data_IF_946891552175
#
_entry.id   IF_946891552175
#
_cell.length_a   1.000
_cell.length_b   1.000
_cell.length_c   1.000
_cell.angle_alpha   90.00
_cell.angle_beta   90.00
_cell.angle_gamma   90.00
#
_symmetry.space_group_name_H-M   'P 1'
#
loop_
_entity.id
_entity.type
_entity.pdbx_description
1 polymer ?
#
# COMPACT_ATOMS: atom_id res chain seq x y z
N UNK A 1 -9.67 -3.31 -14.53
CA UNK A 1 -8.69 -4.48 -14.11
C UNK A 1 -9.16 -5.50 -14.94
N UNK A 2 -8.62 -6.03 -15.90
CA UNK A 2 -8.73 -7.10 -16.55
C UNK A 2 -7.46 -8.06 -15.91
N UNK A 3 -7.06 -8.25 -14.80
CA UNK A 3 -5.99 -9.03 -14.63
C UNK A 3 -6.13 -10.56 -15.29
N UNK A 4 -5.31 -10.63 -15.59
CA UNK A 4 -4.53 -12.18 -16.19
C UNK A 4 -5.30 -13.17 -15.89
N UNK A 5 -6.42 -13.27 -17.09
CA UNK A 5 -6.99 -14.78 -16.80
C UNK A 5 -6.15 -16.01 -16.93
N UNK A 6 -5.68 -16.73 -15.99
CA UNK A 6 -5.20 -18.10 -15.81
C UNK A 6 -4.52 -18.20 -14.28
N UNK A 7 -4.19 -16.99 -13.96
CA UNK A 7 -3.21 -17.58 -12.27
C UNK A 7 -4.19 -17.63 -11.32
N UNK A 8 -4.53 -18.63 -10.37
CA UNK A 8 -4.95 -19.24 -9.45
C UNK A 8 -4.61 -17.60 -8.04
N UNK A 9 -5.72 -17.19 -8.05
CA UNK A 9 -5.46 -16.00 -6.67
C UNK A 9 -4.53 -16.55 -5.77
N UNK A 10 -3.51 -15.87 -5.08
CA UNK A 10 -3.01 -16.59 -4.17
C UNK A 10 -3.83 -16.23 -2.56
N UNK A 11 -3.76 -17.25 -1.55
CA UNK A 11 -4.64 -17.25 -0.73
C UNK A 11 -3.56 -16.93 0.18
N UNK A 12 -3.96 -15.53 0.57
CA UNK A 12 -2.53 -14.96 1.31
C UNK A 12 -3.08 -15.04 2.95
N UNK A 13 -2.16 -15.79 3.66
CA UNK A 13 -2.51 -16.26 5.49
C UNK A 13 -1.79 -14.79 5.90
N UNK A 14 -2.60 -14.20 7.13
CA UNK A 14 -2.00 -12.89 7.32
C UNK A 14 -1.75 -13.30 9.03
N UNK A 15 -0.14 -13.17 9.70
CA UNK A 15 0.12 -13.10 10.53
C UNK A 15 -0.66 -12.02 11.13
N UNK A 16 -1.12 -12.23 12.43
CA UNK A 16 -1.68 -11.44 13.16
C UNK A 16 -0.71 -10.83 14.16
N UNK A 17 -0.28 -9.41 15.02
CA UNK A 17 0.48 -8.96 15.92
C UNK A 17 0.09 -9.33 16.91
N UNK A 18 -0.68 -10.46 17.16
CA UNK A 18 -0.65 -11.18 18.70
C UNK A 18 -0.26 -12.53 18.47
N UNK A 19 -1.09 -13.10 17.06
CA UNK A 19 0.03 -14.44 16.82
C UNK A 19 1.26 -14.25 16.47
N UNK A 20 2.07 -13.03 16.48
CA UNK A 20 3.60 -13.61 15.34
C UNK A 20 4.49 -13.94 16.83
N UNK A 21 5.25 -14.85 16.06
CA UNK A 21 6.35 -15.07 17.25
C UNK A 21 7.41 -14.07 17.64
N UNK A 22 8.00 -13.98 18.71
CA UNK A 22 8.85 -13.34 19.41
C UNK A 22 9.97 -12.89 18.20
N UNK A 23 10.17 -13.45 17.56
CA UNK A 23 11.38 -13.02 16.42
C UNK A 23 10.69 -12.28 15.17
N UNK A 24 9.32 -12.66 15.10
CA UNK A 24 8.80 -11.43 14.13
C UNK A 24 8.43 -10.48 14.55
N UNK A 25 7.31 -10.17 16.12
CA UNK A 25 7.24 -9.13 16.89
C UNK A 25 8.68 -8.39 16.42
N UNK A 26 10.07 -8.75 16.80
CA UNK A 26 10.87 -7.96 17.03
C UNK A 26 11.32 -7.10 15.48
N UNK A 27 10.56 -8.18 14.45
CA UNK A 27 11.14 -7.62 13.25
C UNK A 27 9.80 -6.35 12.49
N UNK A 28 8.48 -6.85 13.28
CA UNK A 28 7.67 -5.79 13.49
C UNK A 28 7.87 -4.28 14.16
N UNK A 29 8.53 -4.92 15.34
CA UNK A 29 8.96 -3.12 16.08
C UNK A 29 10.12 -2.49 15.12
N UNK A 30 10.96 -3.06 14.67
CA UNK A 30 11.72 -2.69 13.69
C UNK A 30 11.38 -1.89 12.53
N UNK A 31 10.29 -2.45 12.16
CA UNK A 31 9.38 -1.88 10.89
C UNK A 31 9.24 -0.79 10.93
N UNK A 32 8.20 -0.79 12.17
CA UNK A 32 7.30 0.10 12.43
C UNK A 32 8.16 1.23 12.77
N UNK A 33 9.16 1.23 14.07
CA UNK A 33 10.26 1.88 14.15
C UNK A 33 11.14 3.13 13.29
N UNK A 34 11.37 2.05 12.31
CA UNK A 34 11.68 2.51 11.05
C UNK A 34 11.01 3.52 10.05
N UNK A 35 9.92 3.31 9.62
CA UNK A 35 8.79 3.60 8.79
C UNK A 35 8.51 4.91 9.86
N UNK A 36 8.39 4.47 11.20
CA UNK A 36 7.23 5.36 11.27
C UNK A 36 5.69 5.46 11.83
N UNK A 37 5.28 3.93 11.51
CA UNK A 37 4.28 3.50 11.50
C UNK A 37 3.64 2.90 12.99
N UNK A 38 2.15 3.55 13.43
CA UNK A 38 1.74 2.88 14.44
C UNK A 38 1.10 1.60 14.22
N UNK A 39 1.09 0.86 13.24
CA UNK A 39 0.56 -0.54 12.99
C UNK A 39 1.56 -1.22 11.99
N UNK A 40 1.53 -2.74 11.88
CA UNK A 40 2.03 -3.18 11.20
C UNK A 40 1.01 -3.56 9.46
N UNK A 41 1.56 -2.83 8.59
CA UNK A 41 1.38 -2.94 7.62
C UNK A 41 0.84 -4.45 6.88
N UNK A 42 -0.58 -4.80 6.44
CA UNK A 42 -0.75 -6.51 5.67
C UNK A 42 0.25 -7.20 4.89
N UNK A 43 1.28 -6.02 4.50
CA UNK A 43 2.16 -6.64 3.45
C UNK A 43 3.61 -7.26 4.58
N UNK A 44 3.69 -7.10 5.44
CA UNK A 44 4.85 -7.46 6.36
C UNK A 44 4.38 -8.72 6.99
N UNK A 45 2.97 -8.39 7.25
CA UNK A 45 2.19 -9.53 7.86
C UNK A 45 1.91 -10.98 7.24
N UNK A 46 1.85 -11.06 5.82
CA UNK A 46 1.45 -11.75 4.79
C UNK A 46 3.13 -12.45 4.95
N UNK A 47 4.29 -11.91 4.37
CA UNK A 47 5.78 -11.94 4.91
C UNK A 47 6.20 -12.76 6.04
N UNK A 48 5.67 -12.58 7.20
CA UNK A 48 5.65 -13.21 8.30
C UNK A 48 4.94 -14.46 8.36
N UNK A 49 3.99 -15.36 7.75
CA UNK A 49 4.15 -16.43 7.25
C UNK A 49 6.03 -16.71 7.31
N UNK A 50 6.82 -16.84 6.45
CA UNK A 50 8.00 -17.45 6.42
C UNK A 50 8.94 -16.31 7.64
N UNK A 51 8.98 -16.03 8.64
CA UNK A 51 10.54 -15.30 9.26
C UNK A 51 11.17 -14.68 8.72
N UNK A 52 12.03 -15.89 8.58
CA UNK A 52 13.52 -16.14 7.71
C UNK A 52 13.29 -15.21 6.55
N UNK A 53 12.18 -15.08 5.59
CA UNK A 53 11.84 -14.12 4.64
C UNK A 53 12.14 -12.89 4.62
N UNK A 54 11.06 -12.61 5.90
CA UNK A 54 10.54 -11.27 6.57
C UNK A 54 11.92 -10.23 6.93
N UNK A 55 13.00 -11.31 8.02
CA UNK A 55 13.76 -10.51 8.45
C UNK A 55 14.87 -10.60 6.97
N UNK A 56 15.27 -11.58 6.18
CA UNK A 56 16.01 -11.60 5.05
C UNK A 56 15.54 -10.13 4.06
N UNK A 57 14.24 -10.35 3.44
CA UNK A 57 13.85 -8.98 3.03
C UNK A 57 13.83 -7.44 3.39
N UNK A 58 13.76 -7.40 4.91
CA UNK A 58 13.86 -6.38 5.83
C UNK A 58 15.00 -6.03 5.82
N UNK A 59 16.21 -6.42 5.85
CA UNK A 59 17.71 -6.62 6.20
C UNK A 59 18.13 -5.93 4.90
N UNK A 60 17.93 -6.45 3.86
CA UNK A 60 17.91 -5.96 2.64
C UNK A 60 17.36 -4.51 1.76
N UNK A 61 16.01 -4.25 2.49
CA UNK A 61 15.56 -3.33 2.16
C UNK A 61 15.92 -2.15 3.12
N UNK A 62 15.85 -1.58 4.21
CA UNK A 62 15.83 -0.58 5.55
C UNK A 62 16.97 -0.07 4.74
N UNK A 63 18.60 -0.02 4.08
CA UNK A 63 19.32 0.92 3.86
C UNK A 63 18.74 1.68 2.87
N UNK A 64 17.98 1.60 1.89
CA UNK A 64 17.30 2.29 0.90
C UNK A 64 16.38 3.05 2.28
N UNK A 65 15.29 2.45 3.24
CA UNK A 65 13.97 3.14 3.76
C UNK A 65 14.87 4.12 4.53
N UNK A 66 15.96 4.12 5.01
CA UNK A 66 16.97 5.04 5.67
C UNK A 66 17.13 6.21 5.01
N UNK A 67 17.10 6.39 3.54
CA UNK A 67 17.96 7.70 2.36
C UNK A 67 16.50 8.37 2.26
N UNK A 68 17.04 9.89 2.42
CA UNK A 68 16.13 10.89 1.67
C UNK A 68 15.97 10.63 0.22
N UNK A 69 16.56 9.52 -0.55
CA UNK A 69 16.54 9.80 -1.74
C UNK A 69 14.94 8.88 -2.17
N UNK A 70 14.96 7.45 -1.38
CA UNK A 70 14.01 6.89 -1.01
C UNK A 70 12.46 7.33 -0.78
N UNK A 71 12.55 8.69 0.43
CA UNK A 71 11.87 9.72 0.41
C UNK A 71 11.43 10.06 -0.63
N UNK A 72 12.28 10.69 -1.47
CA UNK A 72 11.96 11.67 -2.32
C UNK A 72 11.13 10.87 -3.71
N UNK A 73 11.77 9.85 -3.89
CA UNK A 73 10.57 9.02 -4.57
C UNK A 73 9.55 8.63 -4.35
N UNK A 74 9.15 8.30 -3.27
CA UNK A 74 7.59 8.21 -2.58
C UNK A 74 7.38 9.66 -2.91
N UNK A 75 7.38 10.93 -2.77
CA UNK A 75 6.63 11.88 -3.34
C UNK A 75 6.41 12.38 -4.90
N UNK A 76 7.52 11.25 -5.39
CA UNK A 76 7.56 11.00 -6.67
C UNK A 76 6.03 10.74 -7.45
N UNK A 77 5.92 9.46 -6.59
CA UNK A 77 4.70 8.70 -6.69
C UNK A 77 3.50 9.11 -6.20
N UNK A 78 3.59 10.09 -4.90
CA UNK A 78 2.69 10.48 -4.45
C UNK A 78 2.13 11.68 -5.40
N UNK A 79 2.64 12.81 -6.15
CA UNK A 79 2.36 13.85 -7.36
C UNK A 79 1.96 13.18 -8.25
N UNK A 80 2.34 11.77 -8.88
CA UNK A 80 1.67 11.35 -10.25
C UNK A 80 0.37 10.40 -9.92
N UNK A 81 -0.02 10.07 -8.32
CA UNK A 81 -1.16 9.47 -8.41
C UNK A 81 -2.27 11.21 -8.10
N UNK A 82 -1.94 11.95 -8.08
CA UNK A 82 -2.65 13.19 -7.78
C UNK A 82 -3.15 13.53 -8.77
N UNK A 83 -1.71 13.54 -10.09
CA UNK A 83 -2.62 13.94 -11.50
C UNK A 83 -3.30 13.18 -11.96
N UNK A 84 -3.22 11.92 -11.78
CA UNK A 84 -3.51 10.78 -12.20
C UNK A 84 -5.53 10.76 -12.05
N UNK A 85 -5.84 11.47 -10.78
CA UNK A 85 -6.83 11.37 -10.00
C UNK A 85 -7.54 12.48 -10.35
N UNK A 86 -7.00 14.24 -10.55
CA UNK A 86 -7.36 15.09 -10.90
C UNK A 86 -8.15 15.28 -12.13
N UNK A 87 -6.78 14.38 -13.24
CA UNK A 87 -6.79 15.32 -14.69
C UNK A 87 -7.73 14.04 -15.89
N UNK A 88 -6.85 12.85 -14.90
CA UNK A 88 -7.54 11.59 -15.60
C UNK A 88 -9.12 10.66 -14.88
N UNK A 89 -9.53 10.70 -13.81
CA UNK A 89 -10.59 10.04 -13.21
C UNK A 89 -11.58 10.83 -12.26
N UNK A 90 -11.23 11.97 -11.81
CA UNK A 90 -11.96 12.88 -11.07
C UNK A 90 -12.79 11.73 -9.87
N UNK A 91 -13.19 12.78 -9.17
CA UNK A 91 -13.81 12.67 -7.90
C UNK A 91 -15.11 13.28 -7.26
N UNK A 92 -15.72 12.84 -6.85
CA UNK A 92 -17.12 13.34 -6.09
C UNK A 92 -16.59 14.57 -4.66
N UNK A 93 -17.75 15.66 -4.57
CA UNK A 93 -17.28 16.16 -2.99
C UNK A 93 -17.78 15.64 -1.93
N UNK A 94 -16.68 14.11 -1.79
CA UNK A 94 -17.28 13.52 -0.62
C UNK A 94 -17.42 14.78 0.87
N UNK A 95 -16.81 15.59 1.01
CA UNK A 95 -16.72 16.62 2.18
C UNK A 95 -18.14 16.61 2.01
N UNK A 96 -18.65 17.27 0.94
CA UNK A 96 -20.22 18.01 1.41
C UNK A 96 -21.37 16.82 1.50
N UNK A 97 -21.01 15.72 0.87
CA UNK A 97 -21.56 14.71 0.93
C UNK A 97 -21.87 14.25 2.75
N UNK A 98 -20.84 13.97 3.02
CA UNK A 98 -20.69 13.80 4.88
C UNK A 98 -21.36 15.21 5.51
N UNK A 99 -20.90 16.09 5.21
CA UNK A 99 -21.84 17.26 5.87
C UNK A 99 -23.03 17.56 6.09
N UNK A 100 -23.41 16.96 4.54
CA UNK A 100 -24.94 16.81 4.49
C UNK A 100 -25.66 15.69 5.45
N UNK A 101 -24.91 14.39 5.60
CA UNK A 101 -24.99 13.30 6.40
C UNK A 101 -24.64 13.52 8.03
N UNK A 102 -24.42 14.44 8.25
CA UNK A 102 -24.04 15.15 9.64
C UNK A 102 -22.72 14.73 10.77
N UNK A 103 -21.97 14.94 9.04
CA UNK A 103 -20.47 14.60 9.87
C UNK A 103 -19.61 16.06 10.05
N UNK A 104 -19.29 16.09 11.71
CA UNK A 104 -18.70 17.20 11.78
C UNK A 104 -17.26 17.70 11.50
N UNK A 105 -17.14 18.64 11.50
CA UNK A 105 -15.40 19.30 10.67
C UNK A 105 -14.68 17.92 11.49
N UNK A 106 -14.71 18.13 12.89
CA UNK A 106 -13.52 17.19 13.82
C UNK A 106 -13.51 15.56 13.55
N UNK A 107 -14.64 15.06 13.10
CA UNK A 107 -14.57 13.73 12.10
C UNK A 107 -13.99 13.76 10.98
N UNK A 108 -14.11 15.15 10.36
CA UNK A 108 -13.48 15.25 8.99
C UNK A 108 -12.27 15.21 8.85
N UNK A 109 -12.05 16.20 9.90
CA UNK A 109 -10.21 16.43 10.31
C UNK A 109 -9.59 15.30 10.50
N UNK A 110 -10.15 14.34 11.49
CA UNK A 110 -9.48 12.89 11.75
C UNK A 110 -9.58 11.88 10.86
N UNK A 111 -10.37 11.82 9.73
CA UNK A 111 -10.34 11.06 8.72
C UNK A 111 -9.30 11.53 7.80
N UNK A 112 -9.30 12.91 7.10
CA UNK A 112 -7.80 13.38 6.55
C UNK A 112 -6.79 13.11 7.18
N UNK A 113 -6.63 12.79 8.20
CA UNK A 113 -5.32 12.33 9.23
C UNK A 113 -4.73 11.49 8.99
N UNK A 114 -5.90 9.94 9.09
CA UNK A 114 -5.82 9.17 8.79
C UNK A 114 -5.64 8.54 6.89
N UNK A 115 -6.05 9.31 5.98
CA UNK A 115 -5.48 8.96 4.36
C UNK A 115 -4.83 9.79 4.36
N UNK A 116 -3.85 10.99 5.50
CA UNK A 116 -2.54 11.56 5.11
C UNK A 116 -1.21 10.95 5.66
N UNK A 117 -1.91 9.53 6.81
CA UNK A 117 -0.92 8.37 6.94
C UNK A 117 -0.60 7.52 5.90
N UNK A 118 -2.06 6.62 5.05
CA UNK A 118 -1.60 6.27 4.09
C UNK A 118 -1.07 6.78 2.94
N UNK A 119 -1.25 7.91 2.43
CA UNK A 119 -0.81 8.76 1.41
C UNK A 119 0.75 8.82 1.64
N UNK A 120 0.82 8.70 3.15
CA UNK A 120 2.79 8.78 3.26
C UNK A 120 3.41 7.33 3.54
N UNK A 121 2.41 6.67 3.65
CA UNK A 121 3.24 5.05 4.06
C UNK A 121 2.96 4.28 2.87
N UNK A 122 2.02 4.31 2.05
CA UNK A 122 1.65 2.97 0.85
C UNK A 122 2.43 3.16 -0.23
N UNK A 123 3.35 4.41 -0.33
CA UNK A 123 4.22 4.72 -1.65
C UNK A 123 5.99 4.22 -1.40
N UNK A 124 5.82 4.15 -0.10
CA UNK A 124 7.40 3.31 0.82
C UNK A 124 6.97 1.87 0.80
N UNK A 125 5.33 1.80 0.90
CA UNK A 125 5.06 -0.44 1.03
C UNK A 125 5.47 -0.13 -1.02
N UNK A 126 4.93 -0.04 -2.03
CA UNK A 126 5.23 0.22 -3.01
C UNK A 126 6.53 -0.10 -3.79
N UNK A 127 7.35 1.10 -3.32
CA UNK A 127 8.76 0.72 -3.51
C UNK A 127 9.30 -0.49 -3.34
N UNK A 128 8.84 -0.81 -2.11
CA UNK A 128 9.69 -2.24 -1.05
C UNK A 128 9.08 -3.14 -1.59
N UNK A 129 7.87 -3.37 -2.33
CA UNK A 129 7.62 -4.22 -2.87
C UNK A 129 7.91 -4.12 -4.56
N UNK A 130 7.96 -3.40 -5.26
CA UNK A 130 9.06 -3.22 -6.69
C UNK A 130 10.23 -3.87 -6.72
N UNK A 131 10.97 -3.40 -5.74
CA UNK A 131 12.05 -3.71 -5.56
C UNK A 131 11.87 -5.47 -5.24
N UNK A 132 11.55 -5.58 -4.19
CA UNK A 132 11.22 -7.12 -4.11
C UNK A 132 10.93 -7.81 -5.05
N UNK A 133 10.22 -7.78 -5.83
CA UNK A 133 9.50 -7.97 -7.42
C UNK A 133 10.80 -7.97 -8.52
N UNK A 134 11.18 -6.94 -8.80
CA UNK A 134 12.03 -6.94 -9.83
C UNK A 134 13.60 -7.51 -9.31
N UNK A 135 14.11 -8.11 -8.51
CA UNK A 135 14.88 -8.57 -8.34
C UNK A 135 14.51 -9.95 -7.79
N UNK A 136 13.43 -10.58 -7.67
CA UNK A 136 12.79 -11.44 -7.42
C UNK A 136 12.72 -12.49 -9.18
N UNK A 137 12.19 -11.45 -9.83
CA UNK A 137 11.83 -11.63 -11.17
C UNK A 137 13.06 -12.14 -12.16
N UNK A 138 14.51 -12.01 -12.00
CA UNK A 138 15.58 -11.74 -11.81
C UNK A 138 16.43 -10.63 -12.35
N UNK A 139 16.15 -9.39 -12.10
CA UNK A 139 16.11 -7.96 -12.34
C UNK A 139 17.27 -7.56 -10.94
N UNK A 140 18.17 -8.20 -10.90
CA UNK A 140 18.68 -7.76 -9.77
C UNK A 140 18.87 -5.71 -9.35
N UNK A 141 18.58 -5.06 -8.46
CA UNK A 141 18.87 -3.85 -7.97
C UNK A 141 20.86 -3.78 -8.02
N UNK A 142 21.39 -3.22 -8.74
CA UNK A 142 22.55 -2.75 -9.02
C UNK A 142 23.15 -2.07 -7.83
N UNK A 143 22.23 -1.23 -7.17
CA UNK A 143 22.58 0.04 -6.54
C UNK A 143 23.98 1.06 -6.96
N UNK A 144 24.74 1.49 -6.37
CA UNK A 144 25.61 2.82 -7.00
C UNK A 144 26.18 2.77 -5.64
N UNK A 145 27.60 3.55 -5.97
CA UNK A 145 28.80 3.52 -5.39
C UNK A 145 28.92 4.10 -4.21
N UNK A 146 27.92 5.54 -4.35
CA UNK A 146 28.22 6.73 -3.50
C UNK A 146 26.96 6.51 -2.44
N UNK A 147 25.93 5.33 -2.51
CA UNK A 147 25.11 5.39 -1.79
C UNK A 147 25.77 5.61 0.05
N UNK A 148 26.15 5.36 0.38
CA UNK A 148 26.46 5.69 1.84
C UNK A 148 26.81 7.07 1.75
N UNK A 149 26.77 7.92 1.24
CA UNK A 149 27.07 9.44 1.05
C UNK A 149 25.61 9.61 1.29
N UNK A 150 24.64 9.53 1.00
CA UNK A 150 23.50 9.50 0.96
C UNK A 150 22.72 10.33 2.72
N UNK A 151 22.15 11.21 2.45
CA UNK A 151 21.50 11.43 4.27
C UNK A 151 20.33 10.87 4.06
N UNK A 152 20.46 10.70 5.22
CA UNK A 152 19.63 9.82 6.00
C UNK A 152 18.17 10.36 5.86
N UNK A 153 16.76 9.55 5.58
CA UNK A 153 15.91 10.50 6.10
C UNK A 153 15.29 10.52 7.52
N UNK A 154 15.11 11.71 8.44
CA UNK A 154 15.06 12.14 9.39
C UNK A 154 12.90 12.33 9.22
N UNK A 155 12.34 10.89 9.32
CA UNK A 155 10.84 10.60 9.53
C UNK A 155 10.39 12.01 10.64
N UNK A 156 10.03 13.33 10.63
CA UNK A 156 9.75 14.09 11.29
C UNK A 156 8.46 14.09 11.47
N UNK A 157 7.57 13.20 11.27
CA UNK A 157 5.95 12.75 11.26
C UNK A 157 6.02 11.25 11.99
N UNK A 158 6.02 11.25 13.22
CA UNK A 158 5.74 9.35 13.77
C UNK A 158 3.85 10.09 13.91
N UNK A 159 3.78 9.38 13.35
CA UNK A 159 1.93 9.37 13.31
C UNK A 159 1.41 8.17 14.88
N UNK A 160 0.85 8.77 15.96
CA UNK A 160 0.84 8.65 17.19
C UNK A 160 0.10 7.21 17.20
N UNK A 161 -1.22 7.22 16.15
CA UNK A 161 -1.86 5.87 16.46
C UNK A 161 -2.91 5.63 15.10
N UNK A 162 -2.52 4.47 14.99
CA UNK A 162 -4.19 4.26 14.05
C UNK A 162 -5.00 3.31 14.87
N UNK A 163 -5.90 2.94 14.54
CA UNK A 163 -7.35 2.27 14.90
C UNK A 163 -7.41 1.99 13.62
N UNK A 164 -7.69 0.24 14.13
CA UNK A 164 -8.40 -0.43 13.08
C UNK A 164 -9.80 -0.90 13.45
N UNK A 165 -10.28 -1.11 12.45
CA UNK A 165 -11.48 -1.62 12.77
C UNK A 165 -11.52 -3.05 12.67
N UNK A 166 -11.99 -4.00 13.76
CA UNK A 166 -12.20 -5.63 13.58
C UNK A 166 -13.22 -5.52 12.55
N UNK A 167 -13.31 -6.72 11.92
CA UNK A 167 -14.06 -7.10 11.18
C UNK A 167 -14.66 -7.85 11.23
N UNK A 168 -14.83 -8.68 12.16
CA UNK A 168 -16.17 -9.41 12.93
C UNK A 168 -17.07 -8.42 13.68
N UNK A 169 -16.22 -7.71 14.13
CA UNK A 169 -17.32 -6.41 14.88
C UNK A 169 -17.63 -5.35 14.03
N UNK A 170 -17.36 -5.65 13.06
CA UNK A 170 -17.52 -4.28 12.02
C UNK A 170 -19.25 -4.23 11.69
N UNK A 171 -20.05 -3.46 11.62
CA UNK A 171 -21.43 -3.48 11.76
C UNK A 171 -22.20 -4.27 10.40
N UNK A 172 -23.45 -4.85 9.86
CA UNK A 172 -23.46 -5.36 8.84
C UNK A 172 -23.39 -4.74 7.17
N UNK A 173 -23.53 -3.26 7.52
CA UNK A 173 -23.34 -2.83 6.25
C UNK A 173 -22.02 -2.82 5.93
N UNK A 174 -20.91 -2.16 6.47
CA UNK A 174 -19.44 -2.30 6.46
C UNK A 174 -19.20 -3.61 5.86
N UNK A 175 -19.66 -4.50 6.81
CA UNK A 175 -18.63 -6.18 6.18
C UNK A 175 -19.42 -6.12 4.83
N UNK A 176 -21.03 -5.67 4.14
CA UNK A 176 -20.75 -5.85 2.93
C UNK A 176 -20.01 -5.04 1.97
N UNK A 177 -19.86 -3.59 2.69
CA UNK A 177 -18.74 -3.09 1.71
C UNK A 177 -16.83 -3.48 1.91
N UNK A 178 -17.06 -4.30 2.60
CA UNK A 178 -15.66 -4.99 3.06
C UNK A 178 -15.50 -5.97 2.06
N UNK A 179 -16.42 -7.01 1.74
CA UNK A 179 -17.03 -7.93 0.65
C UNK A 179 -16.77 -7.27 -0.78
N UNK A 180 -17.12 -6.21 -0.80
CA UNK A 180 -16.97 -5.69 -2.46
C UNK A 180 -15.62 -5.52 -2.42
N UNK A 181 -14.72 -4.33 -1.43
CA UNK A 181 -13.34 -4.37 -1.51
C UNK A 181 -12.62 -5.70 -1.40
N UNK A 182 -12.70 -6.39 -1.16
CA UNK A 182 -11.73 -8.18 -1.02
C UNK A 182 -12.38 -8.03 -2.85
N UNK A 183 -13.48 -8.26 -2.81
CA UNK A 183 -13.65 -8.92 -4.70
C UNK A 183 -12.80 -7.82 -5.48
N UNK A 184 -12.92 -6.87 -5.34
CA UNK A 184 -12.77 -5.56 -6.41
C UNK A 184 -10.93 -5.62 -6.43
N UNK A 185 -10.36 -5.83 -5.41
CA UNK A 185 -8.29 -6.57 -5.00
C UNK A 185 -8.14 -7.41 -5.44
N UNK A 186 -9.02 -8.21 -5.58
CA UNK A 186 -8.34 -9.91 -5.70
C UNK A 186 -7.62 -10.83 -4.43
N UNK A 187 -8.19 -10.04 -3.18
CA UNK A 187 -7.68 -10.52 -2.03
C UNK A 187 -8.78 -11.34 -1.29
N UNK A 188 -8.31 -11.74 -0.36
CA UNK A 188 -9.15 -12.31 0.98
C UNK A 188 -9.17 -11.99 2.28
N UNK A 189 -8.67 -10.72 2.42
CA UNK A 189 -8.40 -9.91 3.53
C UNK A 189 -8.57 -8.21 2.94
N UNK A 190 -9.46 -7.03 4.01
CA UNK A 190 -9.22 -6.18 3.54
C UNK A 190 -8.29 -5.54 4.34
N UNK A 191 -7.68 -4.44 2.91
CA UNK A 191 -6.33 -3.49 3.28
C UNK A 191 -6.17 -2.53 4.40
N UNK A 192 -5.43 -2.52 4.95
CA UNK A 192 -5.40 -1.82 6.15
C UNK A 192 -5.86 -0.06 6.14
N UNK A 193 -5.93 0.20 4.97
CA UNK A 193 -6.63 1.36 4.69
C UNK A 193 -8.00 1.72 4.78
N UNK A 194 -8.99 0.67 4.44
CA UNK A 194 -10.45 0.77 4.61
C UNK A 194 -10.65 -0.07 5.95
N UNK A 195 -10.10 -0.90 6.73
CA UNK A 195 -9.83 -1.27 8.08
C UNK A 195 -10.14 0.31 8.86
N UNK A 196 -9.38 0.74 8.23
CA UNK A 196 -9.30 2.37 9.38
C UNK A 196 -10.38 3.40 8.93
N UNK A 197 -10.51 3.25 7.78
CA UNK A 197 -11.58 3.87 7.34
C UNK A 197 -12.83 3.18 7.88
N UNK A 198 -13.04 2.30 8.34
CA UNK A 198 -14.05 1.38 8.98
C UNK A 198 -14.89 1.79 10.03
N UNK A 199 -13.73 2.36 10.83
CA UNK A 199 -14.07 3.42 11.95
C UNK A 199 -15.41 4.18 11.69
N UNK A 200 -15.13 5.17 10.39
CA UNK A 200 -16.70 5.72 10.08
C UNK A 200 -17.06 5.31 8.95
N UNK A 201 -17.91 4.11 9.23
CA UNK A 201 -19.12 3.62 8.59
C UNK A 201 -20.20 4.47 7.50
N UNK A 202 -19.91 5.62 7.86
CA UNK A 202 -20.39 6.64 6.84
C UNK A 202 -19.16 7.12 5.79
N UNK A 203 -18.02 7.07 6.28
CA UNK A 203 -17.32 7.64 5.14
C UNK A 203 -17.20 6.83 4.15
N UNK A 204 -16.63 5.63 4.92
CA UNK A 204 -16.42 4.59 4.05
C UNK A 204 -17.62 4.12 3.32
N UNK A 205 -18.55 4.24 3.63
CA UNK A 205 -19.99 4.19 2.40
C UNK A 205 -19.51 5.72 1.08
N UNK A 206 -19.38 6.15 1.67
CA UNK A 206 -19.65 7.58 0.51
C UNK A 206 -18.43 7.67 -0.15
N UNK A 207 -17.13 6.99 0.03
CA UNK A 207 -15.88 6.87 -0.41
C UNK A 207 -16.09 5.97 -1.48
N UNK A 208 -16.78 4.51 -1.33
CA UNK A 208 -16.94 3.43 -1.47
C UNK A 208 -17.47 3.45 -3.12
N UNK A 209 -18.67 3.92 -2.35
CA UNK A 209 -20.10 4.13 -3.67
C UNK A 209 -19.55 4.63 -4.97
N UNK A 210 -19.10 6.14 -4.20
CA UNK A 210 -18.43 6.91 -5.72
C UNK A 210 -17.20 6.35 -6.51
N UNK A 211 -16.20 5.44 -5.72
CA UNK A 211 -15.13 5.43 -6.43
C UNK A 211 -15.32 4.12 -7.01
N UNK A 212 -15.93 2.84 -6.65
CA UNK A 212 -15.98 1.74 -7.28
C UNK A 212 -16.62 1.77 -8.86
N UNK A 213 -17.20 2.72 -8.95
CA UNK A 213 -17.52 2.89 -10.16
C UNK A 213 -16.23 3.11 -11.29
N UNK A 214 -15.62 4.13 -10.42
CA UNK A 214 -14.93 4.86 -11.74
C UNK A 214 -13.30 4.03 -11.60
N UNK A 215 -13.30 2.51 -10.71
CA UNK A 215 -12.26 1.83 -10.81
C UNK A 215 -12.95 0.95 -12.01
N UNK A 216 -13.72 0.93 -12.48
CA UNK A 216 -14.50 -0.10 -13.43
C UNK A 216 -13.72 0.72 -14.81
N UNK A 217 -13.60 2.16 -14.93
CA UNK A 217 -13.14 2.35 -16.50
C UNK A 217 -11.54 2.20 -16.72
N UNK A 218 -11.45 2.41 -18.03
CA UNK A 218 -10.31 1.65 -18.70
C UNK A 218 -9.27 2.81 -18.10
N UNK A 219 -9.54 4.43 -17.97
CA UNK A 219 -8.53 5.13 -17.23
C UNK A 219 -7.91 5.15 -16.23
N UNK A 220 -8.72 4.20 -14.90
CA UNK A 220 -8.40 3.97 -13.85
C UNK A 220 -7.37 2.40 -13.93
N UNK A 221 -7.76 1.70 -14.51
CA UNK A 221 -6.53 0.72 -14.79
C UNK A 221 -5.03 1.33 -16.40
N UNK A 222 -5.25 1.83 -16.76
CA UNK A 222 -4.24 2.86 -17.10
C UNK A 222 -3.31 3.94 -15.67
N UNK A 223 -4.06 4.17 -14.94
CA UNK A 223 -3.10 5.17 -14.18
C UNK A 223 -2.80 4.26 -13.42
N UNK A 224 -3.23 3.25 -12.85
CA UNK A 224 -2.76 2.34 -11.83
C UNK A 224 -1.74 1.60 -12.66
N UNK A 225 -1.52 1.26 -13.74
CA UNK A 225 -0.60 0.75 -14.14
C UNK A 225 0.59 1.64 -14.84
N UNK A 226 0.17 2.76 -14.96
CA UNK A 226 1.49 4.02 -15.40
C UNK A 226 2.51 4.35 -13.88
N UNK A 227 1.09 4.06 -12.53
CA UNK A 227 2.02 4.44 -11.50
C UNK A 227 2.61 3.00 -10.81
N UNK A 228 2.52 1.86 -11.15
CA UNK A 228 3.20 0.69 -10.86
C UNK A 228 4.35 0.86 -12.03
N UNK A 229 3.90 1.01 -13.04
CA UNK A 229 5.43 1.54 -13.96
C UNK A 229 6.68 2.41 -13.77
N UNK A 230 6.14 3.60 -13.20
CA UNK A 230 7.15 4.56 -12.74
C UNK A 230 7.84 3.52 -11.18
N UNK A 231 6.93 3.01 -9.95
CA UNK A 231 7.69 2.32 -9.04
C UNK A 231 8.38 1.90 -9.29
N UNK A 232 8.39 0.55 -10.32
CA UNK A 232 9.32 -0.46 -10.91
C UNK A 232 10.57 -0.03 -11.27
N UNK A 233 10.55 1.64 -11.94
CA UNK A 233 11.41 2.09 -12.53
C UNK A 233 12.20 2.91 -11.18
N UNK A 234 11.56 3.57 -10.83
CA UNK A 234 12.54 4.17 -9.27
C UNK A 234 12.80 3.11 -8.24
N UNK A 235 12.40 1.93 -8.07
CA UNK A 235 13.15 1.11 -7.52
C UNK A 235 14.22 0.23 -8.21
N UNK A 236 14.37 0.17 -9.46
CA UNK A 236 15.62 0.15 -9.81
C UNK A 236 16.83 0.78 -10.16
N UNK A 237 15.94 2.37 -9.49
CA UNK A 237 17.14 3.38 -9.10
C UNK A 237 17.56 3.31 -7.92
N UNK A 238 17.17 2.37 -6.93
CA UNK A 238 17.26 2.36 -5.31
C UNK A 238 19.25 2.10 -5.31
N UNK A 239 19.64 3.57 -4.34
CA UNK A 239 20.88 3.59 -3.90
C UNK A 239 21.84 2.22 -3.05
N UNK A 240 20.92 1.25 -2.51
CA UNK A 240 21.33 0.39 -1.73
C UNK A 240 20.89 -1.03 -3.01
N UNK A 241 21.98 -1.43 -3.37
CA UNK A 241 21.94 -2.66 -4.26
C UNK A 241 21.50 -3.99 -3.50
N UNK A 242 20.97 -4.66 -4.33
CA UNK A 242 20.75 -6.42 -4.14
C UNK A 242 20.15 -7.51 -5.02
N UNK A 243 20.62 -8.77 -4.90
CA UNK A 243 20.12 -9.72 -5.67
C UNK A 243 18.99 -10.97 -4.50
N UNK A 244 18.42 -10.87 -5.05
CA UNK A 244 17.47 -11.87 -4.26
C UNK A 244 16.63 -12.57 -5.65
N UNK A 245 16.68 -13.88 -5.83
CA UNK A 245 15.91 -14.88 -6.60
C UNK A 245 15.64 -15.82 -5.94
N UNK A 246 14.94 -16.83 -6.84
CA UNK A 246 14.28 -17.84 -6.63
C UNK A 246 15.41 -19.06 -6.03
N UNK A 247 16.23 -18.70 -6.90
CA UNK A 247 17.67 -19.38 -6.54
C UNK A 247 18.46 -19.69 -5.06
N UNK A 248 18.62 -17.98 -4.78
CA UNK A 248 19.66 -17.49 -3.77
C UNK A 248 18.02 -18.03 -2.69
N UNK A 249 17.07 -17.80 -2.31
CA UNK A 249 16.07 -18.68 -1.62
C UNK A 249 15.73 -19.95 -1.64
N UNK A 250 16.39 -20.95 -2.55
CA UNK A 250 16.18 -22.04 -2.82
C UNK A 250 17.79 -22.19 -1.66
N UNK A 251 18.64 -21.63 -2.03
CA UNK A 251 20.01 -21.77 -1.15
C UNK A 251 19.90 -21.50 0.04
N UNK A 252 19.07 -19.90 0.38
CA UNK A 252 18.75 -19.69 1.73
C UNK A 252 18.00 -20.76 2.63
N UNK A 253 17.93 -22.17 2.09
CA UNK A 253 17.09 -23.24 2.47
C UNK A 253 15.57 -23.23 2.58
N UNK A 254 14.94 -22.27 1.50
CA UNK A 254 13.60 -22.15 1.50
C UNK A 254 13.12 -23.34 0.30
N UNK A 255 11.94 -24.12 0.90
CA UNK A 255 11.28 -25.26 -0.25
C UNK A 255 11.09 -25.03 -1.01
N UNK A 256 10.41 -24.97 -2.46
CA UNK A 256 10.26 -24.71 -3.55
C UNK A 256 8.50 -24.25 -3.36
N UNK A 257 8.02 -24.73 -2.87
CA UNK A 257 6.49 -24.65 -2.62
C UNK A 257 6.61 -23.10 -1.53
N UNK A 258 7.41 -22.62 -0.62
CA UNK A 258 7.76 -21.41 0.20
C UNK A 258 7.89 -20.72 -1.00
N UNK A 259 9.12 -20.69 -1.70
CA UNK A 259 10.14 -20.18 -3.19
C UNK A 259 8.19 -19.12 -3.78
N UNK A 260 7.67 -20.80 -4.46
CA UNK A 260 6.46 -19.91 -4.81
C UNK A 260 5.44 -19.10 -4.11
N UNK A 261 5.26 -19.35 -3.08
CA UNK A 261 4.47 -18.79 -2.53
C UNK A 261 4.56 -17.37 -1.84
N UNK A 262 5.79 -17.08 -1.67
CA UNK A 262 6.33 -16.20 -1.61
C UNK A 262 6.60 -15.10 -2.69
N UNK A 263 7.09 -15.74 -3.81
CA UNK A 263 7.04 -14.95 -5.27
C UNK A 263 5.41 -14.64 -5.67
N UNK A 264 4.33 -15.29 -4.92
CA UNK A 264 3.00 -14.86 -5.77
C UNK A 264 2.77 -13.68 -4.26
N UNK A 265 3.02 -13.70 -3.23
CA UNK A 265 3.02 -12.63 -2.18
C UNK A 265 2.95 -11.13 -2.56
N UNK A 266 4.71 -11.26 -3.03
CA UNK A 266 4.98 -10.08 -3.64
C UNK A 266 4.61 -9.86 -4.81
N UNK A 267 4.05 -10.40 -5.80
CA UNK A 267 3.55 -9.83 -7.13
C UNK A 267 2.45 -9.71 -6.71
N UNK A 268 1.07 -10.26 -5.67
CA UNK A 268 0.12 -9.61 -5.23
C UNK A 268 0.26 -7.97 -4.64
N UNK A 269 1.46 -8.36 -3.64
CA UNK A 269 1.30 -6.82 -3.34
C UNK A 269 2.00 -5.37 -4.00
N UNK A 270 2.25 -5.59 -5.33
CA UNK A 270 3.36 -5.08 -6.04
C UNK A 270 2.18 -4.66 -7.12
N UNK A 271 1.01 -5.22 -7.37
CA UNK A 271 -0.41 -5.19 -7.73
C UNK A 271 -1.16 -4.39 -7.14
N UNK A 272 -1.15 -4.54 -6.03
CA UNK A 272 -2.47 -4.06 -5.35
C UNK A 272 -1.51 -2.61 -4.72
N UNK A 273 -0.89 -2.25 -4.49
CA UNK A 273 -0.06 -1.18 -3.69
C UNK A 273 -0.68 0.24 -4.82
N UNK A 274 -0.28 0.48 -6.20
CA UNK A 274 -0.57 1.55 -6.76
C UNK A 274 -2.45 1.43 -7.17
N UNK A 275 -2.54 0.64 -7.00
CA UNK A 275 -4.67 0.87 -6.82
C UNK A 275 -4.91 1.44 -5.49
N UNK A 276 -4.58 1.03 -4.40
CA UNK A 276 -4.23 1.52 -3.13
C UNK A 276 -4.54 3.00 -3.09
N UNK A 277 -2.69 3.62 -3.44
CA UNK A 277 -2.28 4.69 -3.10
C UNK A 277 -3.22 5.63 -4.16
N UNK A 278 -4.03 5.08 -5.42
CA UNK A 278 -4.75 5.89 -6.62
C UNK A 278 -5.90 6.00 -5.80
N UNK A 279 -6.85 5.32 -4.49
CA UNK A 279 -8.07 5.28 -4.22
C UNK A 279 -7.77 6.16 -3.06
N UNK A 280 -6.84 5.95 -2.19
CA UNK A 280 -6.64 6.82 -0.96
C UNK A 280 -6.23 8.41 -1.27
N UNK A 281 -5.74 8.53 -3.14
CA UNK A 281 -5.63 9.85 -3.09
C UNK A 281 -6.92 10.48 -3.51
N UNK A 282 -8.04 10.03 -4.24
CA UNK A 282 -9.18 10.21 -4.46
C UNK A 282 -9.78 10.48 -3.37
N UNK A 283 -9.67 9.50 -2.65
CA UNK A 283 -10.68 10.15 -1.21
C UNK A 283 -9.87 11.11 -0.54
N UNK A 284 -8.87 11.33 -0.45
CA UNK A 284 -8.20 12.43 0.15
C UNK A 284 -8.63 14.17 -0.59
N UNK A 285 -8.71 13.62 -2.00
CA UNK A 285 -9.10 14.64 -3.04
C UNK A 285 -10.71 14.99 -3.13
N UNK A 286 -11.22 14.10 -2.37
CA UNK A 286 -12.64 13.93 -2.33
C UNK A 286 -13.20 15.09 -0.86
N UNK A 287 -11.98 15.02 0.05
CA UNK A 287 -12.30 15.36 1.60
C UNK A 287 -12.00 16.88 1.46
N UNK A 288 -11.27 17.74 0.62
CA UNK A 288 -10.80 18.71 0.44
C UNK A 288 -12.21 19.86 -0.61
N UNK A 289 -12.62 19.10 -0.85
CA UNK A 289 -14.21 19.74 -1.38
C UNK A 289 -13.40 20.70 -2.89
N UNK A 290 -14.51 20.95 -3.43
CA UNK A 290 -14.66 21.98 -4.37
C UNK A 290 -13.48 21.35 -5.66
N UNK A 291 -13.42 19.95 -6.21
CA UNK A 291 -12.96 19.42 -7.82
C UNK A 291 -14.52 19.47 -8.09
N UNK A 292 -14.39 20.57 -9.28
CA UNK A 292 -15.25 20.09 -10.05
C UNK A 292 -14.91 19.62 -11.62
N UNK A 293 -15.51 18.53 -12.21
CA UNK A 293 -14.82 17.91 -13.14
C UNK A 293 -14.81 19.26 -14.43
N UNK A 294 -13.70 19.27 -15.39
CA UNK A 294 -14.35 19.69 -16.16
C UNK A 294 -15.14 19.40 -16.84
N UNK A 295 -16.04 20.77 -17.71
CA UNK A 295 -17.29 19.95 -18.65
C UNK A 295 -16.58 19.12 -19.47
N UNK A 296 -17.31 18.41 -19.65
CA UNK A 296 -17.21 17.39 -21.32
C UNK A 296 -17.79 18.44 -21.74
N UNK A 297 -16.96 19.07 -23.45
CA UNK A 297 -16.85 19.19 -24.36
C UNK A 297 -17.55 18.13 -25.38
#
# INVERSE_FOLDING_TARGET
MRASRGRSRPRLEIVTEEDASPAVRECFDEITATLGFPVVNVIFRAFARYPRFLALSWDLLKPNVLTQDLFDKTQVLRRQAQLLVREGLGVGDHRAVLRMRGSSDDALGRIRAVLDFFLYGDPFLLLIASALQSSLSGHPLPGKPWAHLLPLHTNPTRFQELRLAEMEEAPPAVRTIYGEIMQAHGGNFVPTDYRALGRWPECLAVVWEDWKQRMQRPAYEAGVRQLNELALALAQDLPFGFALSAQTLGRAGFIPLQVSDILATVDFFQGLLPALIVNITAFRIGLEGSWRPAPSA
#
